data_IF_608608522252
#
_entry.id   IF_608608522252
#
_cell.length_a   1.000
_cell.length_b   1.000
_cell.length_c   1.000
_cell.angle_alpha   90.00
_cell.angle_beta   90.00
_cell.angle_gamma   90.00
#
_symmetry.space_group_name_H-M   'P 1'
#
loop_
_entity.id
_entity.type
_entity.pdbx_description
1 polymer ?
#
# COMPACT_ATOMS: atom_id res chain seq x y z
N UNK A 1 -5.87 6.19 1.87
CA UNK A 1 -5.04 6.90 2.40
C UNK A 1 -5.46 8.03 3.29
N UNK A 2 -7.10 8.30 3.05
CA UNK A 2 -7.32 8.97 4.25
C UNK A 2 -7.60 8.27 5.58
N UNK A 3 -8.09 7.00 4.83
CA UNK A 3 -8.26 6.05 6.01
C UNK A 3 -7.11 6.02 7.08
N UNK A 4 -5.96 5.88 7.07
CA UNK A 4 -4.49 5.57 6.96
C UNK A 4 -4.08 6.63 7.96
N UNK A 5 -5.09 8.19 8.15
CA UNK A 5 -4.44 9.74 7.93
C UNK A 5 -3.43 10.10 7.27
N UNK A 6 -3.79 9.79 5.96
CA UNK A 6 -2.35 9.99 4.76
C UNK A 6 -3.65 11.28 3.84
N UNK A 7 -2.92 12.80 3.40
CA UNK A 7 -3.70 13.09 2.30
C UNK A 7 -3.86 11.91 1.27
N UNK A 8 -5.37 12.37 0.78
CA UNK A 8 -5.75 11.57 -0.53
C UNK A 8 -5.36 12.06 -1.70
N UNK A 9 -5.43 13.82 -2.12
CA UNK A 9 -4.57 14.18 -3.37
C UNK A 9 -3.31 13.33 -3.75
N UNK A 10 -2.59 13.22 -2.35
CA UNK A 10 -1.91 12.38 -2.66
C UNK A 10 -1.14 11.45 -3.77
N UNK A 11 -2.36 10.56 -4.29
CA UNK A 11 -2.03 9.76 -4.67
C UNK A 11 -2.10 9.94 -6.24
N UNK A 12 -2.66 11.05 -6.55
CA UNK A 12 -2.25 11.86 -7.79
C UNK A 12 -0.60 12.30 -8.07
N UNK A 13 -0.17 12.15 -7.32
CA UNK A 13 1.56 12.59 -7.56
C UNK A 13 2.61 10.79 -7.65
N UNK A 14 2.97 10.60 -8.55
CA UNK A 14 3.88 9.46 -8.63
C UNK A 14 4.41 8.73 -7.23
N UNK A 15 5.61 9.36 -7.02
CA UNK A 15 6.50 9.53 -6.58
C UNK A 15 5.80 9.70 -4.89
N UNK A 16 5.04 10.82 -4.62
CA UNK A 16 4.42 11.19 -3.44
C UNK A 16 3.54 9.64 -3.31
N UNK A 17 3.11 8.81 -3.69
CA UNK A 17 1.60 8.15 -3.75
C UNK A 17 2.86 6.95 -3.18
N UNK A 18 3.82 6.59 -3.93
CA UNK A 18 4.50 5.17 -3.25
C UNK A 18 4.98 5.37 -1.79
N UNK A 19 5.71 6.94 -1.62
CA UNK A 19 6.32 6.95 0.02
C UNK A 19 5.23 7.45 0.57
N UNK A 20 3.43 7.71 0.14
CA UNK A 20 2.01 7.58 1.25
C UNK A 20 1.84 5.67 1.29
N UNK A 21 2.07 5.10 0.32
CA UNK A 21 1.71 3.73 0.31
C UNK A 21 2.60 3.15 1.22
N UNK A 22 3.79 3.20 1.01
CA UNK A 22 5.69 3.02 2.43
C UNK A 22 4.81 3.01 3.53
N UNK A 23 4.36 4.83 3.55
CA UNK A 23 4.17 4.91 5.30
C UNK A 23 3.08 4.14 6.09
N UNK A 24 2.04 3.86 4.63
CA UNK A 24 0.49 3.12 5.47
C UNK A 24 0.71 1.34 5.23
N UNK A 25 2.08 1.11 4.83
CA UNK A 25 2.43 -0.71 5.16
C UNK A 25 3.06 -0.70 6.42
N UNK A 26 3.72 0.55 6.73
CA UNK A 26 4.96 0.92 7.77
C UNK A 26 6.07 0.23 7.32
N UNK A 27 6.64 0.65 6.43
CA UNK A 27 8.41 0.53 5.98
C UNK A 27 8.55 1.72 5.76
N UNK A 28 10.10 1.75 5.77
CA UNK A 28 10.75 2.68 5.63
C UNK A 28 11.11 3.19 4.34
N UNK A 29 11.06 4.71 4.77
CA UNK A 29 10.70 5.40 3.22
C UNK A 29 11.97 5.25 1.91
N UNK A 30 13.10 4.93 2.87
CA UNK A 30 14.36 4.41 1.72
C UNK A 30 13.91 3.70 0.64
N UNK A 31 13.34 2.33 0.52
CA UNK A 31 12.26 1.37 0.24
C UNK A 31 12.07 2.22 -1.43
N UNK A 32 12.14 3.32 -1.20
CA UNK A 32 11.88 4.40 -2.64
C UNK A 32 12.44 3.89 -3.27
N UNK A 33 13.95 3.83 -3.23
CA UNK A 33 15.10 3.48 -3.91
C UNK A 33 15.26 2.00 -4.82
N UNK A 34 14.59 1.06 -4.02
CA UNK A 34 14.10 -0.46 -4.31
C UNK A 34 13.01 -0.39 -5.37
N UNK A 35 12.92 0.20 -5.59
CA UNK A 35 11.64 0.73 -6.85
C UNK A 35 12.14 1.29 -8.14
N UNK A 36 13.09 1.81 -8.08
CA UNK A 36 14.09 2.08 -9.06
C UNK A 36 14.78 0.34 -9.45
N UNK A 37 14.91 -0.54 -8.90
CA UNK A 37 15.53 -1.67 -9.59
C UNK A 37 14.70 -2.76 -10.22
N UNK A 38 14.97 -3.16 -11.47
CA UNK A 38 14.03 -4.03 -11.99
C UNK A 38 13.94 -5.13 -11.55
N UNK A 39 12.83 -5.71 -11.41
CA UNK A 39 12.25 -6.89 -10.89
C UNK A 39 12.26 -6.83 -9.09
N UNK A 40 13.17 -5.93 -8.51
CA UNK A 40 12.88 -5.56 -7.07
C UNK A 40 12.04 -4.74 -6.84
N UNK A 41 11.43 -4.04 -7.71
CA UNK A 41 10.23 -3.02 -7.64
C UNK A 41 9.43 -4.32 -7.83
N UNK A 42 8.86 -5.01 -8.60
CA UNK A 42 7.76 -5.69 -8.42
C UNK A 42 7.99 -6.63 -7.10
N UNK A 43 8.59 -7.20 -6.26
CA UNK A 43 9.01 -8.22 -5.36
C UNK A 43 8.66 -7.34 -3.76
N UNK A 44 8.74 -6.10 -3.52
CA UNK A 44 8.98 -4.81 -3.37
C UNK A 44 7.50 -4.46 -3.05
N UNK A 45 6.40 -4.57 -4.25
CA UNK A 45 5.37 -4.02 -4.44
C UNK A 45 4.55 -4.97 -3.90
N UNK A 46 4.44 -6.17 -3.95
CA UNK A 46 3.67 -7.12 -3.81
C UNK A 46 4.07 -7.14 -2.25
N UNK A 47 5.28 -7.13 -1.42
CA UNK A 47 5.37 -7.21 -0.17
C UNK A 47 4.89 -5.82 0.76
N UNK A 48 4.60 -4.76 0.11
CA UNK A 48 4.09 -3.26 0.39
C UNK A 48 2.72 -3.74 0.53
N UNK A 49 2.09 -4.72 -0.63
CA UNK A 49 0.61 -4.55 -0.88
C UNK A 49 0.26 -5.89 0.58
N UNK A 50 0.88 -6.62 0.66
CA UNK A 50 0.77 -7.61 1.67
C UNK A 50 0.69 -7.16 2.97
N UNK A 51 1.54 -6.00 3.02
CA UNK A 51 1.53 -5.46 4.58
C UNK A 51 0.44 -4.29 4.62
N UNK A 52 0.10 -3.46 3.46
CA UNK A 52 -1.38 -2.71 3.47
C UNK A 52 -2.37 -3.53 3.69
N UNK A 53 -2.24 -5.20 3.82
CA UNK A 53 -3.37 -5.75 3.36
C UNK A 53 -3.71 -5.99 5.08
N UNK A 54 -2.83 -6.70 5.55
CA UNK A 54 -2.64 -6.59 7.02
C UNK A 54 -2.93 -5.46 7.78
N UNK A 55 -2.51 -4.14 7.64
CA UNK A 55 -2.90 -3.41 8.22
C UNK A 55 -4.16 -2.87 8.51
N UNK A 56 -5.13 -3.74 7.60
CA UNK A 56 -6.29 -3.29 7.42
C UNK A 56 -7.32 -4.88 7.81
N UNK A 57 -6.64 -5.64 8.46
CA UNK A 57 -7.11 -7.26 9.11
C UNK A 57 -7.46 -7.79 7.98
N UNK A 58 -6.93 -7.75 6.57
CA UNK A 58 -6.64 -8.78 5.73
C UNK A 58 -5.79 -9.55 5.70
N UNK A 59 -6.22 -10.79 4.79
CA UNK A 59 -4.98 -11.55 4.71
C UNK A 59 -4.16 -11.36 3.38
N UNK A 60 -3.03 -12.50 3.30
CA UNK A 60 -2.04 -12.56 2.41
C UNK A 60 -2.53 -12.18 0.61
N UNK A 61 -3.93 -13.17 0.52
CA UNK A 61 -4.78 -13.42 -0.67
C UNK A 61 -5.22 -12.07 -0.87
N UNK A 62 -5.80 -11.18 0.00
CA UNK A 62 -6.02 -10.09 -0.06
C UNK A 62 -4.87 -8.86 -0.70
N UNK A 63 -4.01 -9.11 0.07
CA UNK A 63 -2.51 -8.59 -0.41
C UNK A 63 -1.99 -8.77 -1.78
N UNK A 64 -2.25 -10.08 -2.43
CA UNK A 64 -1.90 -10.19 -3.70
C UNK A 64 -2.94 -10.14 -4.55
N UNK A 65 -4.11 -10.10 -4.37
CA UNK A 65 -5.33 -9.02 -5.19
C UNK A 65 -4.90 -7.63 -5.16
N UNK A 66 -4.55 -6.70 -4.15
CA UNK A 66 -3.99 -5.32 -3.76
C UNK A 66 -2.13 -5.16 -5.02
N UNK A 67 -2.16 -6.29 -4.96
CA UNK A 67 -0.64 -6.50 -5.64
C UNK A 67 -0.82 -6.38 -7.23
N UNK A 68 -1.76 -7.32 -7.90
CA UNK A 68 -1.52 -7.60 -9.30
C UNK A 68 -2.81 -6.89 -10.02
N UNK A 69 -4.34 -6.98 -8.77
CA UNK A 69 -5.73 -6.54 -9.33
C UNK A 69 -5.93 -4.93 -8.33
N UNK A 70 -4.69 -3.90 -8.22
CA UNK A 70 -4.77 -3.03 -7.64
C UNK A 70 -6.56 -2.04 -7.92
N UNK A 71 -6.62 -1.94 -9.02
CA UNK A 71 -7.83 -0.89 -9.44
C UNK A 71 -9.39 -1.77 -9.00
N UNK A 72 -8.78 -2.57 -8.77
CA UNK A 72 -10.13 -3.40 -8.04
C UNK A 72 -10.09 -3.24 -6.01
N UNK A 73 -8.90 -3.33 -5.67
CA UNK A 73 -8.95 -3.81 -4.27
C UNK A 73 -8.52 -2.69 -3.59
N UNK A 74 -7.90 -1.46 -4.29
CA UNK A 74 -7.86 -0.59 -3.35
C UNK A 74 -9.26 0.20 -3.44
N UNK A 75 -9.79 0.21 -4.17
CA UNK A 75 -11.08 0.80 -4.06
C UNK A 75 -12.05 -0.07 -2.96
N UNK A 76 -11.99 -1.20 -3.03
CA UNK A 76 -12.75 -1.96 -1.75
C UNK A 76 -12.53 -1.74 -0.55
N UNK A 77 -10.97 -1.42 0.04
CA UNK A 77 -9.90 -1.21 1.04
C UNK A 77 -10.72 0.53 1.45
N UNK A 78 -10.52 1.07 0.00
CA UNK A 78 -10.87 2.55 0.45
C UNK A 78 -12.27 3.06 0.97
N UNK A 79 -13.17 2.07 -0.23
CA UNK A 79 -14.34 2.81 0.13
C UNK A 79 -15.51 1.51 1.26
N UNK A 80 -14.96 0.33 1.29
CA UNK A 80 -15.78 -0.50 1.99
C UNK A 80 -15.66 -0.38 4.01
N UNK A 81 -16.08 -1.37 4.07
CA UNK A 81 -15.51 -1.19 5.92
C UNK A 81 -14.89 -1.30 6.39
N UNK A 82 -13.31 -1.39 5.97
CA UNK A 82 -11.96 -1.75 6.57
C UNK A 82 -11.74 -0.87 7.41
N UNK A 83 -11.14 -0.98 8.14
CA UNK A 83 -10.12 0.10 8.99
C UNK A 83 -8.45 -0.17 9.04
N UNK A 84 -8.22 0.60 9.06
CA UNK A 84 -6.63 1.11 9.36
C UNK A 84 -5.96 0.94 10.58
N UNK A 85 -5.35 0.12 11.08
CA UNK A 85 -4.70 -0.51 11.89
C UNK A 85 -3.26 -0.29 12.05
N UNK A 86 -2.65 0.97 12.64
CA UNK A 86 -1.25 1.40 12.89
C UNK A 86 -0.77 0.37 13.46
N UNK A 87 0.27 0.04 12.93
CA UNK A 87 1.52 -1.05 13.18
C UNK A 87 1.43 -0.37 15.01
N UNK A 88 1.85 -1.14 16.03
CA UNK A 88 2.06 -0.95 17.39
C UNK A 88 3.51 -1.04 17.21
#
# INVERSE_FOLDING_TARGET
>A
FTKAGKPGWGALIPIYNVILLLQIAGRPIWWILLFLIPIVNLVIAVIVAIDIAKHFDKGTGFGLGLAFLGFIFYPILGFGDARYRAAA
#
